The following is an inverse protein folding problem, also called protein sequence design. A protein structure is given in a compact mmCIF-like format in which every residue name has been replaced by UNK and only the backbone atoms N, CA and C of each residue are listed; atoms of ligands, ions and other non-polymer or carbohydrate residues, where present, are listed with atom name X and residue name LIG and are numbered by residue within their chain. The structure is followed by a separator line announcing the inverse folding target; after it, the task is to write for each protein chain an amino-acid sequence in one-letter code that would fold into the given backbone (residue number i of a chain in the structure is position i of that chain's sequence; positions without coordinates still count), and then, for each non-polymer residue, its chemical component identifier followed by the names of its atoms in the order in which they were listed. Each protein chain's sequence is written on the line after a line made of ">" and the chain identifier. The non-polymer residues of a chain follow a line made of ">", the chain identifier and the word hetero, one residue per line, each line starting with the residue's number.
data_IF_269667906937
#
_entry.id   IF_269667906937
#
_cell.length_a   1.000
_cell.length_b   1.000
_cell.length_c   1.000
_cell.angle_alpha   90.00
_cell.angle_beta   90.00
_cell.angle_gamma   90.00
#
_symmetry.space_group_name_H-M   'P 1'
#
loop_
_entity.id
_entity.type
_entity.pdbx_description
1 polymer ?
#
# COMPACT_ATOMS: atom_id res chain seq x y z
N UNK A 1 27.62 10.80 -3.81
CA UNK A 1 27.34 10.01 -2.22
C UNK A 1 26.17 9.42 -2.02
N UNK A 2 26.39 7.42 -2.01
CA UNK A 2 25.34 7.20 -1.66
C UNK A 2 24.59 7.73 -0.44
N UNK A 3 22.94 8.10 -0.31
CA UNK A 3 22.93 8.44 0.57
C UNK A 3 22.76 7.22 1.87
N UNK A 4 22.83 7.05 3.15
CA UNK A 4 23.11 6.37 4.08
C UNK A 4 21.47 5.80 4.68
N UNK A 5 21.43 4.83 4.66
CA UNK A 5 20.06 3.62 5.59
C UNK A 5 19.55 4.92 6.10
N UNK A 6 17.97 5.18 5.78
CA UNK A 6 16.98 6.06 6.98
C UNK A 6 15.68 4.90 6.81
N UNK A 7 15.79 4.71 8.68
CA UNK A 7 14.54 3.81 9.14
C UNK A 7 14.16 4.50 10.41
N UNK A 8 13.99 6.24 10.10
CA UNK A 8 13.19 6.58 10.82
C UNK A 8 11.83 6.77 10.77
N UNK A 9 11.43 6.68 9.20
CA UNK A 9 10.02 6.73 8.95
C UNK A 9 8.84 4.91 9.31
N UNK A 10 10.23 4.39 9.98
CA UNK A 10 9.66 3.14 10.61
C UNK A 10 10.02 3.10 11.98
N UNK A 11 10.02 4.36 13.05
CA UNK A 11 9.87 4.60 13.88
C UNK A 11 11.64 3.92 14.86
N UNK A 12 13.06 4.21 14.04
CA UNK A 12 13.95 3.81 14.60
C UNK A 12 14.72 5.44 14.57
N UNK A 13 15.51 5.86 15.67
CA UNK A 13 16.02 6.58 15.70
C UNK A 13 17.22 6.62 14.67
N UNK A 14 17.85 7.93 13.96
CA UNK A 14 18.88 8.26 13.36
C UNK A 14 20.42 7.89 13.81
N UNK A 15 20.14 7.53 15.08
CA UNK A 15 21.33 6.45 15.51
C UNK A 15 21.33 4.92 15.48
N UNK A 16 20.04 4.34 15.32
CA UNK A 16 20.07 3.04 15.38
C UNK A 16 20.00 2.93 13.84
N UNK A 17 19.54 3.81 13.06
CA UNK A 17 19.56 3.17 11.24
C UNK A 17 21.16 3.38 11.15
N UNK A 18 21.99 4.49 11.55
CA UNK A 18 23.44 4.60 11.29
C UNK A 18 24.54 2.82 11.67
N UNK A 19 23.77 2.60 12.90
CA UNK A 19 24.46 1.45 13.78
C UNK A 19 24.00 -0.13 12.99
N UNK A 20 22.26 0.06 12.71
CA UNK A 20 22.03 -1.00 11.28
C UNK A 20 23.11 -0.98 10.06
N UNK A 21 22.96 0.02 9.79
CA UNK A 21 24.29 0.13 8.50
C UNK A 21 25.79 -0.18 8.58
N UNK A 22 25.93 0.43 9.95
CA UNK A 22 27.15 -0.07 10.24
C UNK A 22 27.87 -2.03 10.67
N UNK A 23 26.24 -2.55 10.80
CA UNK A 23 26.16 -3.83 11.24
C UNK A 23 25.85 -4.74 9.73
N UNK A 24 25.74 -4.16 8.89
CA UNK A 24 25.17 -4.99 7.82
C UNK A 24 26.57 -4.89 6.61
N UNK A 25 27.34 -3.59 6.85
CA UNK A 25 28.76 -3.46 6.49
C UNK A 25 29.82 -4.34 7.05
N UNK A 26 29.57 -4.58 8.80
CA UNK A 26 30.81 -4.76 9.23
C UNK A 26 30.42 -5.88 9.58
N UNK A 27 29.45 -6.75 9.43
CA UNK A 27 29.02 -8.15 9.70
C UNK A 27 28.57 -7.87 11.66
N UNK A 28 28.36 -9.30 12.30
CA UNK A 28 28.56 -9.15 13.63
C UNK A 28 29.63 -9.06 14.45
N UNK A 29 28.68 -8.02 15.32
CA UNK A 29 30.48 -7.43 16.41
C UNK A 29 29.84 -6.98 17.77
N UNK A 30 31.34 -6.90 18.35
CA UNK A 30 30.43 -6.60 19.83
C UNK A 30 30.16 -4.66 20.01
N UNK A 31 29.58 -4.61 20.98
CA UNK A 31 29.42 -3.28 20.80
C UNK A 31 30.55 -2.25 20.66
N UNK A 32 31.89 -2.94 21.50
CA UNK A 32 33.12 -2.17 21.56
C UNK A 32 33.43 -1.64 20.10
N UNK A 33 33.28 -2.94 19.21
CA UNK A 33 33.62 -2.58 17.83
C UNK A 33 33.08 -2.23 16.92
N UNK A 34 31.78 -2.25 16.97
CA UNK A 34 30.83 -1.01 16.41
C UNK A 34 30.84 0.07 16.68
N UNK A 35 31.22 0.54 18.11
CA UNK A 35 31.34 2.14 18.45
C UNK A 35 32.60 2.54 17.77
N UNK A 36 33.98 2.09 17.59
CA UNK A 36 35.06 2.37 16.83
C UNK A 36 34.26 2.41 15.52
N UNK A 37 33.82 1.76 14.87
CA UNK A 37 33.50 1.37 13.33
C UNK A 37 32.65 2.96 13.14
N UNK A 38 31.79 2.97 13.93
CA UNK A 38 31.00 4.03 13.97
C UNK A 38 30.83 5.41 14.24
N UNK A 39 32.64 5.33 15.01
CA UNK A 39 33.13 6.69 15.26
C UNK A 39 31.95 7.13 16.60
N UNK A 40 31.45 6.50 17.34
CA UNK A 40 30.25 7.34 18.14
C UNK A 40 30.61 6.81 20.01
N UNK A 41 30.29 7.41 20.64
CA UNK A 41 30.40 7.05 22.16
C UNK A 41 29.83 5.71 22.40
N UNK A 42 30.67 4.92 23.43
CA UNK A 42 29.93 3.10 23.65
C UNK A 42 28.65 3.42 24.16
N UNK A 43 27.97 4.30 25.21
CA UNK A 43 26.63 4.69 25.67
C UNK A 43 25.88 4.66 24.44
N UNK A 44 25.77 5.58 23.48
CA UNK A 44 25.01 6.08 22.46
C UNK A 44 25.06 4.29 21.31
N UNK A 45 25.51 3.70 21.22
CA UNK A 45 25.48 2.61 20.61
C UNK A 45 25.18 1.49 21.24
N UNK A 46 25.58 0.90 22.68
CA UNK A 46 24.27 0.48 23.12
C UNK A 46 23.28 0.67 23.07
N UNK A 47 22.77 1.40 23.37
CA UNK A 47 21.56 2.03 23.35
C UNK A 47 21.00 1.73 22.04
N UNK A 48 21.06 2.48 21.29
CA UNK A 48 20.76 2.02 20.10
C UNK A 48 21.42 1.01 19.30
N UNK A 49 21.65 -0.43 20.11
CA UNK A 49 22.06 -1.47 19.64
C UNK A 49 20.78 -2.72 20.56
N UNK A 50 20.41 -1.97 21.38
CA UNK A 50 19.26 -2.33 22.72
C UNK A 50 18.03 -2.27 21.94
N UNK A 51 17.34 -0.81 21.22
CA UNK A 51 16.70 -0.01 20.52
C UNK A 51 16.79 -1.61 19.01
N UNK A 52 17.85 -1.56 18.24
CA UNK A 52 17.63 -2.63 17.14
C UNK A 52 16.86 -3.59 17.56
N UNK A 53 17.37 -4.37 18.48
CA UNK A 53 17.36 -5.38 19.11
C UNK A 53 15.92 -5.50 19.92
N UNK A 54 15.36 -4.79 20.01
CA UNK A 54 13.81 -4.80 20.54
C UNK A 54 13.11 -4.32 19.39
N UNK A 55 13.46 -3.97 18.66
CA UNK A 55 12.61 -3.48 16.90
C UNK A 55 12.72 -4.79 16.68
N UNK A 56 13.32 -5.54 16.11
CA UNK A 56 13.60 -6.70 15.85
C UNK A 56 14.55 -6.61 14.58
N UNK A 57 15.22 -5.62 14.22
CA UNK A 57 16.15 -5.10 13.18
C UNK A 57 17.75 -5.71 13.78
N UNK A 58 18.02 -5.92 14.92
CA UNK A 58 19.35 -6.76 15.03
C UNK A 58 19.08 -7.60 15.90
N UNK A 59 19.86 -9.02 16.34
CA UNK A 59 19.74 -9.94 16.88
C UNK A 59 20.94 -10.23 18.42
N UNK A 60 20.81 -10.25 19.35
CA UNK A 60 21.95 -10.19 20.03
C UNK A 60 22.40 -11.80 20.83
N UNK A 61 23.60 -12.49 20.28
CA UNK A 61 23.75 -13.56 20.61
C UNK A 61 24.18 -13.52 21.89
N UNK A 62 24.21 -15.14 22.39
CA UNK A 62 24.60 -16.06 23.78
C UNK A 62 26.20 -15.57 23.56
N UNK A 63 27.28 -15.21 24.88
CA UNK A 63 27.93 -15.10 25.05
C UNK A 63 28.70 -13.83 25.85
N UNK A 64 30.18 -14.07 26.07
CA UNK A 64 30.71 -12.64 26.78
C UNK A 64 32.09 -13.01 26.00
N UNK A 65 32.08 -11.44 25.21
CA UNK A 65 31.31 -10.36 24.80
C UNK A 65 30.47 -10.88 24.11
N UNK A 66 28.80 -10.20 24.69
CA UNK A 66 27.62 -10.21 23.84
C UNK A 66 28.05 -9.74 22.52
N UNK A 67 27.53 -10.30 21.38
CA UNK A 67 28.05 -10.05 19.92
C UNK A 67 26.29 -9.82 19.47
N UNK A 68 26.19 -8.92 18.55
CA UNK A 68 25.40 -8.23 17.53
C UNK A 68 25.35 -8.30 16.11
N UNK A 69 24.49 -9.05 15.92
CA UNK A 69 24.08 -9.36 14.40
C UNK A 69 23.03 -8.34 13.61
N UNK A 70 22.67 -8.36 12.57
CA UNK A 70 21.83 -7.63 11.73
C UNK A 70 21.13 -8.47 11.28
N UNK A 71 19.68 -8.19 11.61
CA UNK A 71 18.66 -8.99 10.70
C UNK A 71 18.87 -8.94 9.34
N UNK A 72 18.54 -9.63 8.17
CA UNK A 72 18.63 -9.60 7.01
C UNK A 72 17.67 -8.44 6.26
N UNK A 73 17.84 -7.68 5.42
CA UNK A 73 17.29 -6.73 5.16
C UNK A 73 16.21 -7.10 4.48
N UNK A 74 15.81 -8.16 4.00
CA UNK A 74 14.60 -8.87 3.11
C UNK A 74 14.01 -9.25 4.54
N UNK A 75 14.29 -9.51 5.99
CA UNK A 75 13.69 -10.20 6.87
C UNK A 75 12.97 -8.98 7.60
N UNK A 76 13.85 -7.88 7.65
CA UNK A 76 13.74 -6.15 8.01
C UNK A 76 12.30 -5.83 7.38
N UNK A 77 12.29 -5.71 6.13
CA UNK A 77 11.61 -4.91 5.46
C UNK A 77 9.82 -5.84 5.01
N UNK A 78 10.15 -7.03 5.28
CA UNK A 78 8.68 -7.75 5.10
C UNK A 78 8.20 -7.74 7.17
N UNK A 79 9.08 -8.03 8.30
CA UNK A 79 8.65 -7.71 9.08
C UNK A 79 7.85 -5.89 9.38
N UNK A 80 8.51 -4.75 8.83
CA UNK A 80 7.94 -3.63 8.89
C UNK A 80 6.95 -3.24 7.98
N UNK A 81 6.54 -3.91 6.96
CA UNK A 81 5.15 -4.04 5.83
C UNK A 81 4.24 -5.15 6.46
N UNK A 82 4.79 -5.67 7.39
CA UNK A 82 3.58 -7.22 8.41
C UNK A 82 3.13 -5.60 9.57
N UNK A 83 3.92 -5.28 10.43
CA UNK A 83 3.71 -4.20 11.78
C UNK A 83 3.02 -2.91 10.97
N UNK A 84 3.06 -2.17 9.53
CA UNK A 84 2.57 -1.04 8.91
C UNK A 84 1.40 -1.84 8.48
N UNK A 85 0.93 -3.03 8.03
CA UNK A 85 -0.58 -3.42 7.05
C UNK A 85 -1.13 -3.72 8.93
N UNK A 86 -1.26 -4.28 9.58
CA UNK A 86 -1.50 -4.76 11.15
C UNK A 86 -1.90 -3.23 11.92
N UNK A 87 -1.45 -2.34 11.67
CA UNK A 87 -1.65 -0.85 11.86
C UNK A 87 -2.49 -0.31 11.66
N UNK A 88 -2.29 -0.26 10.12
CA UNK A 88 -3.89 0.06 9.13
C UNK A 88 -5.19 -0.31 8.79
N UNK A 89 -5.09 -1.81 9.19
CA UNK A 89 -6.50 -2.40 9.71
C UNK A 89 -6.79 -2.27 10.84
N UNK A 90 -6.03 -2.46 12.37
CA UNK A 90 -6.59 -1.96 13.16
C UNK A 90 -7.02 -0.55 13.42
N UNK A 91 -6.30 0.52 12.60
CA UNK A 91 -7.01 1.79 11.88
C UNK A 91 -8.16 2.00 11.38
N UNK A 92 -8.62 1.20 10.29
CA UNK A 92 -9.19 0.44 9.67
C UNK A 92 -10.47 0.51 10.30
N UNK A 93 -10.56 -0.44 11.21
CA UNK A 93 -11.42 -0.96 12.05
C UNK A 93 -11.80 -0.18 12.89
N UNK A 94 -11.35 0.36 13.79
CA UNK A 94 -11.54 1.93 14.63
C UNK A 94 -12.01 2.65 13.82
N UNK A 95 -11.81 3.51 12.83
CA UNK A 95 -12.15 4.68 11.96
C UNK A 95 -13.57 3.83 11.85
N UNK A 96 -13.90 2.81 11.16
CA UNK A 96 -15.01 2.05 10.55
C UNK A 96 -16.35 1.99 11.23
N UNK A 97 -15.98 1.68 12.83
CA UNK A 97 -16.79 1.47 14.09
C UNK A 97 -16.93 3.10 14.41
N UNK A 98 -16.89 4.45 14.32
CA UNK A 98 -16.99 5.50 14.84
C UNK A 98 -17.64 6.27 13.37
N UNK A 99 -18.72 6.32 13.64
CA UNK A 99 -20.30 6.11 12.49
C UNK A 99 -19.99 7.87 12.79
N UNK A 100 -19.29 8.16 11.18
CA UNK A 100 -19.32 9.38 10.59
C UNK A 100 -20.55 9.75 10.34
N UNK A 101 -21.13 11.04 10.06
CA UNK A 101 -22.30 11.01 9.24
C UNK A 101 -21.96 10.65 7.62
N UNK A 102 -23.33 10.70 7.20
CA UNK A 102 -23.21 10.43 5.94
C UNK A 102 -23.10 11.95 5.15
N UNK A 103 -21.83 12.30 5.11
CA UNK A 103 -21.74 13.67 4.79
C UNK A 103 -21.37 13.35 3.00
N UNK A 104 -21.84 13.45 1.81
CA UNK A 104 -21.40 13.77 0.30
C UNK A 104 -19.77 13.82 1.06
N UNK A 105 -18.88 13.14 0.33
CA UNK A 105 -17.42 13.60 0.47
C UNK A 105 -17.16 13.29 -1.26
N UNK A 106 -16.10 14.59 -1.45
CA UNK A 106 -15.20 14.68 -2.69
C UNK A 106 -13.84 14.52 -2.10
N UNK A 107 -13.06 13.46 -2.36
CA UNK A 107 -11.25 13.48 -2.37
C UNK A 107 -10.36 13.76 -3.57
N UNK A 108 -9.55 14.18 -4.12
CA UNK A 108 -8.51 14.55 -4.88
C UNK A 108 -7.60 13.11 -4.52
N UNK A 109 -7.15 12.51 -5.47
CA UNK A 109 -6.41 11.76 -5.32
C UNK A 109 -5.08 11.79 -6.56
N UNK A 110 -3.77 11.67 -5.95
CA UNK A 110 -2.74 12.08 -7.09
C UNK A 110 -1.94 11.06 -7.21
N UNK A 111 -2.31 9.69 -6.32
CA UNK A 111 -1.02 8.79 -6.12
C UNK A 111 -2.06 7.84 -6.77
N UNK A 112 -1.05 6.58 -7.89
CA UNK A 112 -1.36 5.26 -8.19
C UNK A 112 -1.51 4.56 -6.73
N UNK A 113 -0.69 4.51 -5.75
CA UNK A 113 -0.82 3.81 -5.01
C UNK A 113 -2.00 3.82 -4.33
N UNK A 114 -2.04 4.97 -3.83
CA UNK A 114 -3.28 5.66 -2.76
C UNK A 114 -4.38 4.99 -3.46
N UNK A 115 -4.62 5.32 -4.55
CA UNK A 115 -6.04 4.66 -5.66
C UNK A 115 -6.02 3.78 -5.46
N UNK A 116 -4.83 2.62 -5.64
CA UNK A 116 -4.92 1.35 -5.74
C UNK A 116 -5.74 0.58 -4.42
N UNK A 117 -4.83 1.39 -3.27
CA UNK A 117 -5.42 0.98 -1.76
C UNK A 117 -6.89 1.30 -1.60
N UNK A 118 -7.66 2.30 -1.80
CA UNK A 118 -8.66 2.93 -1.62
C UNK A 118 -9.83 2.28 -2.66
N UNK A 119 -9.18 1.22 -3.78
CA UNK A 119 -10.36 0.92 -4.52
C UNK A 119 -10.44 -0.17 -4.12
N UNK A 120 -9.54 -0.58 -3.60
CA UNK A 120 -9.10 -2.06 -2.90
C UNK A 120 -9.81 -2.30 -1.95
N UNK A 121 -10.33 -1.70 -1.02
CA UNK A 121 -11.04 -1.22 0.48
C UNK A 121 -12.44 -1.15 -0.16
N UNK A 122 -12.87 -0.28 -0.99
CA UNK A 122 -14.00 0.03 -1.44
C UNK A 122 -14.19 -1.44 -2.05
N UNK A 123 -13.77 -2.08 -2.97
CA UNK A 123 -14.44 -3.32 -3.58
C UNK A 123 -14.68 -4.21 -2.27
N UNK A 124 -13.46 -4.44 -1.47
CA UNK A 124 -13.79 -5.49 -0.13
C UNK A 124 -15.22 -5.46 0.62
N UNK A 125 -15.84 -4.58 0.40
CA UNK A 125 -16.81 -3.79 1.20
C UNK A 125 -18.24 -4.16 0.46
N UNK A 126 -18.33 -4.36 -0.72
CA UNK A 126 -18.91 -4.27 -2.37
C UNK A 126 -19.80 -5.27 -1.47
N UNK A 127 -21.71 -4.78 -1.73
CA UNK A 127 -22.54 -5.76 -0.94
C UNK A 127 -23.35 -6.23 -2.01
N UNK A 128 -23.59 -5.42 -3.27
CA UNK A 128 -24.60 -5.62 -4.48
C UNK A 128 -23.62 -5.74 -5.90
N UNK A 129 -22.68 -4.80 -6.08
CA UNK A 129 -22.38 -4.47 -7.19
C UNK A 129 -21.22 -4.03 -7.34
N UNK A 130 -20.11 -4.10 -8.01
CA UNK A 130 -18.63 -3.85 -8.57
C UNK A 130 -18.57 -3.30 -9.99
N UNK A 131 -18.54 -1.75 -10.55
CA UNK A 131 -17.89 -2.11 -12.00
C UNK A 131 -16.83 -1.11 -11.83
N UNK A 132 -15.78 -2.09 -12.64
CA UNK A 132 -14.30 -1.08 -12.52
C UNK A 132 -14.16 -0.80 -14.20
N UNK A 133 -12.94 0.16 -14.28
CA UNK A 133 -12.66 0.06 -15.20
C UNK A 133 -10.77 0.55 -15.06
N UNK A 134 -9.91 -0.13 -15.46
CA UNK A 134 -8.82 0.75 -15.04
C UNK A 134 -7.68 -0.45 -16.21
N UNK A 135 -6.58 0.30 -16.16
CA UNK A 135 -5.87 -0.85 -16.57
C UNK A 135 -5.12 -2.23 -16.54
N UNK A 136 -4.18 -3.26 -17.21
CA UNK A 136 -3.71 -4.10 -16.77
C UNK A 136 -3.56 -4.72 -15.76
N UNK A 137 -2.47 -3.69 -14.99
CA UNK A 137 -1.74 -3.79 -14.05
C UNK A 137 -2.78 -3.14 -12.55
N UNK A 138 -3.47 -2.50 -13.00
CA UNK A 138 -5.00 -2.10 -11.98
C UNK A 138 -5.56 -3.51 -11.90
N UNK A 139 -6.29 -4.06 -12.57
CA UNK A 139 -7.08 -4.91 -12.50
C UNK A 139 -6.38 -6.36 -11.79
N UNK A 140 -4.99 -6.33 -12.43
CA UNK A 140 -4.31 -7.45 -11.92
C UNK A 140 -3.65 -7.17 -9.95
N UNK A 141 -3.22 -6.12 -9.64
CA UNK A 141 -3.62 -5.33 -8.54
C UNK A 141 -4.67 -5.96 -7.66
N UNK A 142 -5.90 -5.66 -8.18
CA UNK A 142 -7.07 -5.28 -7.74
C UNK A 142 -7.64 -7.32 -7.77
N UNK A 143 -7.28 -7.89 -8.62
CA UNK A 143 -7.78 -9.26 -8.89
C UNK A 143 -8.01 -10.15 -7.09
N UNK A 144 -7.45 -10.10 -6.64
CA UNK A 144 -7.72 -10.93 -5.16
C UNK A 144 -8.99 -10.47 -4.77
N UNK A 145 -9.09 -9.46 -4.69
CA UNK A 145 -10.55 -8.54 -3.81
C UNK A 145 -11.85 -9.08 -5.03
N UNK A 146 -11.43 -8.46 -6.10
CA UNK A 146 -12.72 -8.66 -7.27
C UNK A 146 -13.33 -10.24 -7.13
N UNK A 147 -12.14 -11.14 -7.29
CA UNK A 147 -12.24 -12.73 -7.19
C UNK A 147 -13.20 -13.35 -5.75
N UNK A 148 -12.67 -12.24 -4.43
CA UNK A 148 -13.33 -12.66 -3.81
C UNK A 148 -15.25 -11.91 -3.73
N UNK A 149 -15.02 -11.09 -3.80
CA UNK A 149 -16.64 -10.50 -3.95
C UNK A 149 -17.34 -11.05 -4.58
N UNK A 150 -17.06 -11.42 -6.16
CA UNK A 150 -17.79 -12.60 -6.86
C UNK A 150 -18.12 -13.58 -6.59
N UNK A 151 -16.98 -14.27 -5.16
CA UNK A 151 -17.36 -15.46 -5.27
C UNK A 151 -18.72 -15.42 -3.50
N UNK A 152 -18.55 -13.93 -3.17
CA UNK A 152 -19.38 -14.11 -2.20
C UNK A 152 -21.60 -13.28 -3.28
N UNK A 153 -20.82 -13.07 -4.44
CA UNK A 153 -22.22 -13.20 -5.33
C UNK A 153 -22.35 -11.85 -5.57
N UNK A 154 -21.40 -10.96 -5.86
CA UNK A 154 -21.35 -9.74 -5.83
C UNK A 154 -21.18 -9.79 -7.28
N UNK A 155 -22.32 -8.47 -7.91
CA UNK A 155 -22.42 -9.01 -9.53
C UNK A 155 -20.63 -7.91 -10.46
N UNK A 156 -20.11 -8.47 -10.34
CA UNK A 156 -18.27 -7.46 -10.81
C UNK A 156 -18.57 -7.74 -12.16
N UNK A 157 -18.59 -6.69 -13.04
CA UNK A 157 -18.07 -5.89 -14.06
C UNK A 157 -16.15 -5.45 -14.54
N UNK A 158 -15.88 -5.83 -15.30
CA UNK A 158 -14.58 -5.44 -15.81
C UNK A 158 -14.25 -5.20 -16.79
N UNK A 159 -13.73 -4.07 -17.21
CA UNK A 159 -13.23 -3.71 -18.38
C UNK A 159 -11.67 -2.99 -18.22
N UNK A 160 -11.62 -3.48 -18.84
CA UNK A 160 -9.38 -2.72 -19.33
C UNK A 160 -9.36 -2.75 -20.94
N UNK A 161 -8.29 -2.13 -21.02
CA UNK A 161 -7.52 -1.62 -22.54
C UNK A 161 -6.80 -3.35 -23.08
N UNK A 162 -6.66 -4.40 -22.08
CA UNK A 162 -6.18 -5.56 -22.78
C UNK A 162 -6.84 -6.60 -22.15
N UNK A 163 -6.90 -7.80 -22.58
CA UNK A 163 -7.29 -9.07 -21.84
C UNK A 163 -6.52 -9.20 -21.15
N UNK A 164 -7.30 -10.06 -19.79
CA UNK A 164 -6.35 -10.34 -18.43
C UNK A 164 -6.74 -11.03 -17.91
N UNK A 165 -6.63 -12.50 -17.66
CA UNK A 165 -7.46 -13.24 -16.68
C UNK A 165 -7.56 -13.26 -15.08
N UNK A 166 -8.71 -13.00 -14.66
CA UNK A 166 -9.44 -12.30 -13.36
C UNK A 166 -10.25 -13.75 -12.72
N UNK A 167 -9.47 -15.06 -12.89
CA UNK A 167 -10.19 -15.93 -12.37
C UNK A 167 -11.42 -16.24 -13.52
N UNK A 168 -12.48 -16.57 -12.67
CA UNK A 168 -13.81 -17.13 -13.74
C UNK A 168 -14.47 -15.56 -14.10
N UNK A 169 -14.26 -14.06 -13.67
CA UNK A 169 -14.57 -12.72 -14.09
C UNK A 169 -14.12 -12.30 -15.55
N UNK A 170 -14.78 -11.89 -16.28
CA UNK A 170 -14.89 -11.88 -17.45
C UNK A 170 -14.40 -10.73 -18.06
N UNK A 171 -13.23 -10.15 -18.36
CA UNK A 171 -12.77 -9.22 -18.65
C UNK A 171 -13.02 -8.22 -19.92
N UNK A 172 -13.69 -7.42 -20.14
CA UNK A 172 -14.47 -6.66 -21.37
C UNK A 172 -13.16 -5.86 -21.97
N UNK A 173 -12.92 -6.07 -23.21
CA UNK A 173 -11.24 -5.37 -23.66
C UNK A 173 -12.26 -3.71 -24.34
N UNK A 174 -11.80 -2.52 -23.82
CA UNK A 174 -12.14 -1.26 -24.28
C UNK A 174 -11.05 -0.66 -25.00
N UNK A 175 -11.25 0.53 -25.98
CA UNK A 175 -10.39 1.22 -26.72
C UNK A 175 -11.00 2.72 -26.43
N UNK A 176 -10.21 3.41 -25.15
CA UNK A 176 -10.90 4.53 -24.70
C UNK A 176 -10.15 5.66 -25.80
N UNK A 177 -10.37 6.46 -27.03
CA UNK A 177 -9.77 6.97 -27.75
C UNK A 177 -9.65 8.29 -27.15
N UNK A 178 -11.13 8.89 -26.51
CA UNK A 178 -10.70 10.33 -25.70
C UNK A 178 -10.61 10.22 -24.44
N UNK A 179 -10.01 9.48 -23.70
CA UNK A 179 -10.00 9.65 -22.45
C UNK A 179 -8.30 10.07 -21.92
N UNK A 180 -8.04 10.95 -21.40
CA UNK A 180 -6.60 11.17 -21.05
C UNK A 180 -5.84 10.27 -20.14
N UNK A 181 -5.26 9.72 -20.73
CA UNK A 181 -4.29 8.95 -20.35
C UNK A 181 -5.25 7.14 -20.24
N UNK A 182 -4.70 6.66 -19.33
CA UNK A 182 -5.56 5.18 -18.97
C UNK A 182 -6.81 5.65 -17.73
N UNK A 183 -8.13 5.00 -18.08
CA UNK A 183 -9.13 5.21 -17.24
C UNK A 183 -9.01 4.43 -16.13
N UNK A 184 -9.31 5.37 -15.08
CA UNK A 184 -9.20 4.34 -13.92
C UNK A 184 -10.72 4.80 -12.96
N UNK A 185 -11.85 3.86 -13.40
CA UNK A 185 -13.23 4.24 -13.06
C UNK A 185 -13.49 3.32 -12.23
N UNK A 186 -13.99 3.10 -11.10
CA UNK A 186 -14.44 2.37 -9.82
C UNK A 186 -16.28 3.08 -9.62
N UNK A 187 -17.07 2.04 -9.35
CA UNK A 187 -18.43 1.97 -8.81
C UNK A 187 -19.08 0.98 -7.93
N UNK A 188 -19.52 1.29 -6.83
CA UNK A 188 -19.67 0.08 -5.61
C UNK A 188 -20.71 0.73 -5.39
N UNK A 189 -21.64 -0.40 -5.36
CA UNK A 189 -23.10 -0.35 -4.69
C UNK A 189 -23.53 1.12 -5.16
N UNK A 190 -23.60 1.45 -6.19
CA UNK A 190 -24.05 2.97 -6.53
C UNK A 190 -23.94 3.56 -5.01
N UNK A 191 -22.97 3.35 -4.10
CA UNK A 191 -22.85 4.69 -3.10
C UNK A 191 -21.56 4.91 -2.79
N UNK A 192 -20.33 4.70 -3.85
CA UNK A 192 -19.10 5.80 -4.04
C UNK A 192 -18.50 5.17 -5.33
N UNK A 193 -17.65 5.78 -5.42
CA UNK A 193 -17.11 6.18 -6.75
C UNK A 193 -15.76 6.61 -7.56
N UNK A 194 -14.81 6.38 -7.72
CA UNK A 194 -13.74 7.21 -8.28
C UNK A 194 -13.70 7.24 -9.48
N UNK A 195 -13.50 8.40 -10.58
CA UNK A 195 -13.10 8.54 -11.67
C UNK A 195 -11.62 9.77 -11.58
N UNK A 196 -10.44 8.70 -12.29
CA UNK A 196 -9.88 9.21 -12.82
C UNK A 196 -8.58 8.73 -14.11
N UNK A 197 -8.09 9.35 -14.33
CA UNK A 197 -6.60 9.00 -15.50
C UNK A 197 -5.81 8.69 -15.03
N UNK A 198 -4.59 7.47 -15.22
CA UNK A 198 -3.25 7.09 -15.38
C UNK A 198 -2.20 7.51 -16.60
N UNK A 199 -1.53 8.50 -16.63
CA UNK A 199 -0.66 8.83 -17.23
C UNK A 199 0.97 8.28 -17.16
N UNK A 200 1.09 7.26 -17.00
CA UNK A 200 2.62 6.42 -17.13
C UNK A 200 2.73 6.07 -15.54
N UNK A 201 3.70 7.22 -15.00
CA UNK A 201 3.43 7.21 -13.07
C UNK A 201 2.82 8.13 -12.40
N UNK A 202 2.14 8.86 -13.00
CA UNK A 202 1.33 9.83 -12.70
C UNK A 202 -0.03 9.38 -12.35
N UNK A 203 -0.88 9.64 -11.92
CA UNK A 203 -2.37 9.80 -11.30
C UNK A 203 -2.98 10.59 -10.91
N UNK A 204 -4.13 10.91 -11.22
CA UNK A 204 -4.62 12.16 -11.26
C UNK A 204 -6.36 11.86 -10.95
N UNK A 205 -7.06 11.70 -10.17
CA UNK A 205 -8.49 11.64 -9.72
C UNK A 205 -9.06 12.27 -8.43
N UNK A 206 -10.69 11.67 -8.68
CA UNK A 206 -11.52 12.05 -7.58
C UNK A 206 -12.07 10.58 -7.06
N UNK A 207 -12.39 10.57 -5.78
CA UNK A 207 -12.96 9.56 -5.00
C UNK A 207 -13.87 10.50 -4.24
N UNK A 208 -15.36 9.84 -4.55
CA UNK A 208 -16.63 11.14 -3.36
C UNK A 208 -17.81 9.55 -3.60
N UNK A 209 -18.80 9.75 -2.61
CA UNK A 209 -19.96 9.42 -1.86
C UNK A 209 -21.11 10.29 -2.46
N UNK A 210 -21.02 11.51 -2.99
CA UNK A 210 -21.77 12.47 -3.51
C UNK A 210 -22.66 11.68 -4.35
N UNK A 211 -24.02 11.44 -4.41
CA UNK A 211 -25.05 11.06 -5.27
C UNK A 211 -25.10 11.02 -7.46
N UNK A 212 -24.46 12.61 -7.14
CA UNK A 212 -24.64 13.35 -8.43
C UNK A 212 -23.50 12.93 -9.15
N UNK A 213 -22.19 13.00 -8.31
CA UNK A 213 -20.58 11.75 -8.28
C UNK A 213 -20.91 11.01 -8.86
N UNK A 214 -21.62 9.90 -8.30
CA UNK A 214 -21.36 8.25 -8.31
C UNK A 214 -22.66 8.54 -9.57
N UNK A 215 -23.58 8.81 -9.71
CA UNK A 215 -24.33 8.68 -11.02
C UNK A 215 -23.82 8.66 -12.50
N UNK A 216 -22.70 10.21 -12.34
CA UNK A 216 -21.57 10.68 -12.93
C UNK A 216 -20.76 9.18 -13.53
N UNK A 217 -20.03 8.90 -12.76
CA UNK A 217 -19.22 8.12 -12.67
C UNK A 217 -19.81 6.38 -13.54
N UNK A 218 -20.95 6.46 -13.15
CA UNK A 218 -21.73 5.30 -13.69
C UNK A 218 -21.90 5.27 -15.03
N UNK A 219 -22.61 6.68 -15.57
CA UNK A 219 -22.45 6.90 -17.17
C UNK A 219 -21.14 6.55 -17.73
N UNK A 220 -20.17 7.27 -17.12
CA UNK A 220 -18.42 7.44 -17.90
C UNK A 220 -18.39 6.11 -17.99
N UNK A 221 -18.84 5.29 -17.25
CA UNK A 221 -18.21 3.72 -17.05
C UNK A 221 -19.13 2.82 -18.02
N UNK A 222 -20.58 3.35 -18.38
CA UNK A 222 -21.13 2.65 -19.27
C UNK A 222 -20.87 3.28 -20.83
N UNK A 223 -20.54 4.79 -21.00
CA UNK A 223 -20.11 5.32 -21.90
C UNK A 223 -18.67 4.66 -22.80
N UNK A 224 -17.69 4.24 -21.90
CA UNK A 224 -16.47 3.45 -22.34
C UNK A 224 -16.42 2.12 -22.56
N UNK A 225 -18.21 1.48 -22.72
CA UNK A 225 -17.91 0.17 -22.63
C UNK A 225 -18.54 -0.20 -23.85
N UNK A 226 -19.19 1.30 -24.46
CA UNK A 226 -20.19 1.02 -25.72
C UNK A 226 -18.68 1.24 -26.90
N UNK A 227 -18.95 0.32 -28.28
CA UNK A 227 -18.23 -0.07 -29.14
C UNK A 227 -18.25 1.18 -30.19
#
# INVERSE_FOLDING_TARGET
>A
MAGGIDLTPFGFTPTESLIYEVLLRGGPGTGYTIARAAGLARANVYAALEGLVTKGAARMGEGRPKQFRPEPPSTLLARLSDRQGEALDRLGTALTALAAPDTPTLVELASPRGAVQLMGHEIARAERSVDLIAPPDGVIALGPQLRHVAASGVTVRVASTALIPVGAIAVEVIAPEEWPGDPVILVVDERAALIGARDGDRFSGHWGTGAAFVAAARHVCDALRIP
#
